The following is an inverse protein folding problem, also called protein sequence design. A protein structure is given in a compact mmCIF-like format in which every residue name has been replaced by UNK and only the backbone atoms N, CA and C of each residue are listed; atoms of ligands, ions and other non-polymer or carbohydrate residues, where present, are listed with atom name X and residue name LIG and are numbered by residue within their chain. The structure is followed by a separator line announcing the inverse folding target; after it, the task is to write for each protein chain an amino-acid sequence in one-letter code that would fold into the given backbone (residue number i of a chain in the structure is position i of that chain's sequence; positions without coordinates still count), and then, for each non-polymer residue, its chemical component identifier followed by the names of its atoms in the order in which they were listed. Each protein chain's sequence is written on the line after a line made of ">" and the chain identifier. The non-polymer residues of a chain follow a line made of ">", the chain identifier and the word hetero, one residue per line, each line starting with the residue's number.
data_IF_762769404837
#
_entry.id   IF_762769404837
#
_cell.length_a   1.000
_cell.length_b   1.000
_cell.length_c   1.000
_cell.angle_alpha   90.00
_cell.angle_beta   90.00
_cell.angle_gamma   90.00
#
_symmetry.space_group_name_H-M   'P 1'
#
loop_
_entity.id
_entity.type
_entity.pdbx_description
1 polymer ?
#
# COMPACT_ATOMS: atom_id res chain seq x y z
N UNK A 1 3.45 14.21 -24.58
CA UNK A 1 4.38 13.30 -23.62
C UNK A 1 3.98 13.97 -22.24
N UNK A 2 3.38 14.07 -21.53
CA UNK A 2 3.46 14.76 -19.95
C UNK A 2 4.28 13.48 -18.94
N UNK A 3 5.15 14.25 -18.60
CA UNK A 3 5.67 13.43 -17.12
C UNK A 3 4.80 13.24 -16.12
N UNK A 4 4.64 11.94 -16.12
CA UNK A 4 3.88 11.71 -14.75
C UNK A 4 4.23 12.20 -13.21
N UNK A 5 4.23 13.68 -13.30
CA UNK A 5 4.43 14.22 -12.26
C UNK A 5 3.02 13.87 -11.35
N UNK A 6 3.74 13.40 -9.71
CA UNK A 6 2.38 13.24 -8.52
C UNK A 6 1.94 14.81 -8.40
N UNK A 7 0.72 14.95 -8.54
CA UNK A 7 -0.04 16.03 -8.04
C UNK A 7 0.82 16.78 -7.01
N UNK A 8 1.01 18.70 -7.33
CA UNK A 8 2.05 19.18 -6.36
C UNK A 8 0.68 20.12 -5.22
N UNK A 9 0.90 20.19 -4.31
CA UNK A 9 0.33 20.44 -3.02
C UNK A 9 0.83 21.23 -2.08
N UNK A 10 0.02 22.51 -1.68
CA UNK A 10 0.31 23.57 -0.43
C UNK A 10 -0.39 23.09 0.82
N UNK A 11 0.35 22.72 1.51
CA UNK A 11 -0.20 22.83 2.82
C UNK A 11 -0.28 24.35 4.44
N UNK A 12 -1.38 24.40 4.12
CA UNK A 12 -1.50 25.77 5.14
C UNK A 12 -2.09 25.18 6.75
N UNK A 13 -1.25 25.56 7.77
CA UNK A 13 -2.01 25.02 9.19
C UNK A 13 -1.36 26.42 10.24
N UNK A 14 -1.81 26.46 11.44
CA UNK A 14 -1.99 27.56 12.61
C UNK A 14 -0.48 27.27 13.01
N UNK A 15 -0.22 26.00 13.27
CA UNK A 15 0.61 25.44 13.93
C UNK A 15 1.85 24.67 12.71
N UNK A 16 3.17 24.65 13.05
CA UNK A 16 4.20 23.95 12.28
C UNK A 16 3.75 22.66 12.26
N UNK A 17 3.75 22.29 13.85
CA UNK A 17 3.21 20.95 14.31
C UNK A 17 2.31 20.19 13.69
N UNK A 18 1.02 20.93 13.23
CA UNK A 18 0.15 20.79 12.65
C UNK A 18 -0.04 20.37 10.74
N UNK A 19 0.91 21.56 10.44
CA UNK A 19 1.38 21.77 8.80
C UNK A 19 2.26 20.40 8.88
N UNK A 20 3.31 20.14 9.58
CA UNK A 20 3.89 19.24 9.32
C UNK A 20 3.52 17.73 9.76
N UNK A 21 2.15 17.39 10.39
CA UNK A 21 1.68 16.14 10.73
C UNK A 21 0.44 15.69 9.11
N UNK A 22 -0.17 16.84 8.83
CA UNK A 22 -0.55 16.84 7.37
C UNK A 22 0.26 16.95 6.57
N UNK A 23 1.41 17.68 6.00
CA UNK A 23 2.21 17.60 4.96
C UNK A 23 2.71 16.05 5.35
N UNK A 24 3.35 15.65 6.23
CA UNK A 24 3.81 13.87 6.41
C UNK A 24 2.49 13.22 5.62
N UNK A 25 1.56 13.82 6.11
CA UNK A 25 0.26 12.47 5.74
C UNK A 25 0.18 12.36 4.29
N UNK A 26 -0.08 13.62 3.60
CA UNK A 26 -0.42 14.03 2.42
C UNK A 26 0.90 13.25 1.84
N UNK A 27 1.88 13.29 2.01
CA UNK A 27 3.40 12.72 1.60
C UNK A 27 3.38 11.36 1.14
N UNK A 28 2.94 10.75 2.55
CA UNK A 28 2.67 9.00 2.95
C UNK A 28 1.76 8.39 1.68
N UNK A 29 0.72 9.21 1.24
CA UNK A 29 -0.29 9.39 0.25
C UNK A 29 0.36 9.31 -1.05
N UNK A 30 1.41 9.86 -0.98
CA UNK A 30 2.02 9.87 -2.08
C UNK A 30 1.89 11.58 -3.28
N UNK A 31 1.34 12.18 -2.61
CA UNK A 31 1.44 13.43 -3.16
C UNK A 31 2.78 14.58 -2.92
N UNK A 32 3.01 15.65 -3.83
CA UNK A 32 4.12 16.49 -3.55
C UNK A 32 4.03 17.45 -3.02
N UNK A 33 4.46 17.38 -1.89
CA UNK A 33 4.26 18.67 -0.76
C UNK A 33 5.38 19.72 -1.01
N UNK A 34 5.00 20.96 -1.98
CA UNK A 34 5.90 21.61 -2.20
C UNK A 34 6.08 22.85 -1.13
N UNK A 35 4.75 23.06 -0.27
CA UNK A 35 4.86 24.55 0.44
C UNK A 35 4.11 23.93 1.77
N UNK A 36 4.56 24.08 2.95
CA UNK A 36 4.26 23.91 3.93
C UNK A 36 4.56 25.34 4.91
N UNK A 37 3.49 26.03 5.04
CA UNK A 37 3.32 27.13 5.98
C UNK A 37 2.26 27.59 7.10
N UNK A 38 2.44 28.81 7.67
CA UNK A 38 1.47 29.40 8.86
C UNK A 38 0.89 30.55 7.58
N UNK A 39 -0.29 31.05 7.43
CA UNK A 39 -1.05 31.88 6.92
C UNK A 39 -0.59 33.40 7.04
N UNK A 40 0.74 33.71 7.84
CA UNK A 40 1.97 35.20 8.04
C UNK A 40 3.11 35.06 7.80
N UNK A 41 3.22 33.53 6.83
CA UNK A 41 4.69 33.34 6.18
C UNK A 41 4.45 33.07 4.73
N UNK A 42 3.20 32.94 4.56
CA UNK A 42 3.03 32.55 2.82
C UNK A 42 3.49 33.39 2.26
N UNK A 43 4.82 33.67 1.16
CA UNK A 43 4.60 34.06 0.01
C UNK A 43 3.50 34.40 -1.09
N UNK A 44 2.79 35.03 -1.07
CA UNK A 44 1.50 34.67 -1.85
C UNK A 44 1.71 35.24 -3.33
N UNK A 45 2.97 36.04 -3.67
CA UNK A 45 3.19 36.36 -4.94
C UNK A 45 3.85 35.15 -5.90
N UNK A 46 4.45 34.25 -4.60
CA UNK A 46 5.27 33.25 -5.09
C UNK A 46 4.04 32.03 -5.61
N UNK A 47 3.22 31.66 -4.57
CA UNK A 47 2.27 30.64 -4.45
C UNK A 47 0.94 30.36 -5.10
N UNK A 48 0.71 31.59 -5.02
CA UNK A 48 -0.87 32.13 -5.25
C UNK A 48 -1.03 32.72 -6.46
N UNK A 49 -1.45 31.77 -7.57
CA UNK A 49 -2.62 31.76 -8.75
C UNK A 49 -1.11 32.02 -9.87
N UNK A 50 -0.17 31.32 -9.77
CA UNK A 50 0.86 30.72 -10.44
C UNK A 50 0.77 29.27 -11.13
N UNK A 51 -0.22 28.80 -10.81
CA UNK A 51 -0.23 27.24 -11.51
C UNK A 51 0.17 26.35 -11.20
N UNK A 52 1.35 26.81 -10.37
CA UNK A 52 2.53 25.66 -9.51
C UNK A 52 1.82 24.85 -8.59
N UNK A 53 0.38 24.79 -7.91
CA UNK A 53 -0.13 24.19 -7.86
C UNK A 53 -1.19 23.28 -7.97
N UNK A 54 -1.74 22.18 -7.59
CA UNK A 54 -3.36 21.51 -8.32
C UNK A 54 -3.70 21.95 -6.91
N UNK A 55 -3.63 22.11 -5.92
CA UNK A 55 -4.79 22.17 -4.90
C UNK A 55 -3.97 22.62 -3.53
N UNK A 56 -4.57 23.53 -2.43
CA UNK A 56 -4.49 23.98 -1.33
C UNK A 56 -5.33 22.76 -0.35
N UNK A 57 -4.19 22.51 0.78
CA UNK A 57 -4.83 22.05 2.14
C UNK A 57 -4.82 22.49 3.00
N UNK A 58 -5.82 23.20 3.73
CA UNK A 58 -5.60 24.74 4.89
C UNK A 58 -6.45 24.03 5.93
N UNK A 59 -5.88 24.24 7.03
CA UNK A 59 -6.31 23.13 8.05
C UNK A 59 -6.12 24.57 9.45
N UNK A 60 -6.82 25.59 9.78
CA UNK A 60 -6.82 26.46 10.48
C UNK A 60 -7.78 26.39 11.74
N UNK A 61 -7.34 26.62 12.87
CA UNK A 61 -8.58 26.48 13.50
C UNK A 61 -9.32 27.44 14.49
N UNK A 62 -8.74 28.94 14.05
CA UNK A 62 -9.33 30.36 14.25
C UNK A 62 -9.40 30.73 12.50
N UNK A 63 -10.57 30.23 11.94
CA UNK A 63 -10.86 30.67 10.74
C UNK A 63 -11.26 32.29 10.57
N UNK A 64 -11.75 33.07 11.52
CA UNK A 64 -12.13 34.29 12.08
C UNK A 64 -10.78 35.24 11.91
N UNK A 65 -9.73 34.42 12.41
CA UNK A 65 -8.45 35.66 13.03
C UNK A 65 -7.70 35.31 11.24
N UNK A 66 -7.90 34.84 10.53
CA UNK A 66 -7.34 34.24 9.26
C UNK A 66 -8.33 34.97 8.42
N UNK A 67 -9.82 35.16 8.16
CA UNK A 67 -10.78 35.64 7.14
C UNK A 67 -9.85 36.53 5.62
N UNK A 68 -9.17 37.60 6.11
CA UNK A 68 -8.53 38.32 5.21
C UNK A 68 -7.60 37.58 4.38
N UNK A 69 -6.79 36.62 5.53
CA UNK A 69 -5.85 35.86 4.19
C UNK A 69 -6.72 34.75 3.18
N UNK A 70 -7.49 34.16 3.81
CA UNK A 70 -9.04 32.95 3.85
C UNK A 70 -9.10 34.04 2.09
N UNK A 71 -10.09 35.24 2.43
CA UNK A 71 -10.41 35.78 1.33
C UNK A 71 -9.80 36.46 0.08
N UNK A 72 -8.57 36.06 0.33
CA UNK A 72 -7.05 36.59 -0.79
C UNK A 72 -6.75 35.07 -1.29
N UNK A 73 -6.96 34.43 -0.58
CA UNK A 73 -6.90 32.77 -1.13
C UNK A 73 -7.37 32.57 -2.07
N UNK A 74 -9.16 32.50 -1.59
CA UNK A 74 -10.25 32.62 -2.38
C UNK A 74 -10.20 32.84 -3.52
N UNK A 75 -9.91 34.59 -3.48
CA UNK A 75 -9.74 35.22 -4.99
C UNK A 75 -9.00 34.88 -5.69
N UNK A 76 -7.61 34.67 -4.79
CA UNK A 76 -6.55 34.84 -6.32
C UNK A 76 -6.03 33.36 -6.05
N UNK A 77 -6.07 32.43 -5.88
CA UNK A 77 -6.09 30.99 -6.22
C UNK A 77 -6.75 30.58 -7.48
N UNK A 78 -5.83 29.40 -8.38
CA UNK A 78 -6.01 28.98 -9.59
C UNK A 78 -6.47 27.43 -9.08
N UNK A 79 -6.06 26.90 -8.16
CA UNK A 79 -5.85 25.71 -7.18
C UNK A 79 -7.10 25.96 -6.67
N UNK A 80 -8.01 24.53 -6.67
CA UNK A 80 -8.94 23.99 -5.05
C UNK A 80 -8.70 24.37 -4.05
N UNK A 81 -9.03 24.89 -3.07
CA UNK A 81 -8.62 25.11 -1.63
C UNK A 81 -9.49 23.80 -1.07
N UNK A 82 -8.59 23.03 -0.21
CA UNK A 82 -9.40 21.90 0.62
C UNK A 82 -9.29 22.74 2.07
N UNK A 83 -10.31 22.12 2.88
CA UNK A 83 -10.58 22.71 3.91
C UNK A 83 -10.32 21.32 4.83
N UNK A 84 -9.92 21.44 5.78
CA UNK A 84 -9.25 20.31 6.90
C UNK A 84 -10.32 20.13 7.82
N UNK A 85 -10.80 18.88 8.71
CA UNK A 85 -11.82 19.06 9.59
C UNK A 85 -10.93 19.12 10.78
N UNK A 86 -10.30 19.85 10.91
CA UNK A 86 -9.68 20.51 12.43
C UNK A 86 -8.33 19.57 12.27
N UNK A 87 -7.62 19.50 14.05
CA UNK A 87 -6.52 19.02 13.91
C UNK A 87 -6.18 17.90 13.68
N UNK A 88 -5.27 17.73 12.82
CA UNK A 88 -4.55 16.26 12.61
C UNK A 88 -4.25 15.59 13.85
N UNK A 89 -5.10 14.40 13.86
CA UNK A 89 -4.39 13.78 15.40
C UNK A 89 -2.62 13.07 14.99
N UNK A 90 -1.88 12.81 16.00
CA UNK A 90 -0.56 11.93 15.59
C UNK A 90 -1.16 10.50 15.17
N UNK A 91 -0.44 9.98 14.71
CA UNK A 91 -0.39 8.45 13.99
C UNK A 91 -0.90 7.58 15.07
N UNK A 92 -0.27 7.63 16.15
CA UNK A 92 -0.58 6.83 17.37
C UNK A 92 -2.46 6.78 18.29
N UNK A 93 -2.55 7.86 17.68
CA UNK A 93 -4.48 8.12 17.83
C UNK A 93 -5.20 7.11 17.29
N UNK A 94 -6.08 6.69 17.68
CA UNK A 94 -7.24 5.71 17.50
C UNK A 94 -8.37 6.04 15.94
N UNK A 95 -8.38 7.49 15.96
CA UNK A 95 -9.19 7.82 14.83
C UNK A 95 -8.12 8.31 13.83
N UNK A 96 -6.73 8.39 13.91
CA UNK A 96 -6.06 8.46 12.83
C UNK A 96 -6.23 7.71 11.19
N UNK A 97 -6.61 6.49 11.39
CA UNK A 97 -6.96 5.75 10.54
C UNK A 97 -8.19 6.24 9.23
N UNK A 98 -9.28 7.12 10.08
CA UNK A 98 -10.70 7.04 9.47
C UNK A 98 -10.23 8.57 9.33
N UNK A 99 -9.52 9.39 9.93
CA UNK A 99 -8.66 10.94 9.54
C UNK A 99 -8.00 10.60 7.99
N UNK A 100 -7.30 9.95 8.15
CA UNK A 100 -6.21 9.64 7.13
C UNK A 100 -6.91 9.16 5.82
N UNK A 101 -7.97 8.49 6.40
CA UNK A 101 -9.32 7.72 4.72
C UNK A 101 -9.80 9.26 4.46
N UNK A 102 -10.78 10.08 5.36
CA UNK A 102 -11.06 11.31 4.56
C UNK A 102 -10.69 11.80 4.00
N UNK A 103 -8.80 12.25 4.22
CA UNK A 103 -8.04 13.38 3.62
C UNK A 103 -7.76 12.70 2.24
N UNK A 104 -7.77 11.17 2.35
CA UNK A 104 -7.25 11.06 1.11
C UNK A 104 -8.34 10.89 0.13
N UNK A 105 -9.68 10.60 0.46
CA UNK A 105 -10.60 10.55 -0.50
C UNK A 105 -11.08 11.97 -0.99
N UNK A 106 -10.33 12.96 -0.33
CA UNK A 106 -11.10 14.41 -0.15
C UNK A 106 -9.84 14.68 -1.33
N UNK A 107 -8.50 14.93 -1.31
CA UNK A 107 -7.42 14.72 -2.38
C UNK A 107 -7.53 13.89 -3.68
N UNK A 108 -7.96 13.10 -3.77
CA UNK A 108 -8.40 12.19 -5.05
C UNK A 108 -9.76 12.79 -5.75
N UNK A 109 -10.54 13.07 -4.86
CA UNK A 109 -11.68 13.98 -5.40
C UNK A 109 -10.85 15.00 -6.25
N UNK A 110 -10.54 16.28 -5.47
CA UNK A 110 -10.00 17.55 -5.82
C UNK A 110 -8.96 17.58 -6.82
N UNK A 111 -7.69 16.38 -6.86
CA UNK A 111 -6.77 16.90 -7.62
C UNK A 111 -6.18 15.20 -8.40
N UNK A 112 -7.08 14.23 -8.25
CA UNK A 112 -6.94 12.84 -8.93
C UNK A 112 -5.70 11.95 -8.13
N UNK A 113 -5.69 10.77 -8.28
CA UNK A 113 -5.12 10.06 -7.76
C UNK A 113 -3.15 10.58 -7.98
N UNK A 114 -2.62 9.93 -6.85
CA UNK A 114 -0.64 10.22 -6.87
C UNK A 114 -0.74 9.19 -7.76
N UNK A 115 0.64 9.21 -8.65
CA UNK A 115 0.92 8.23 -9.40
C UNK A 115 1.75 7.82 -8.75
N UNK A 116 1.51 6.50 -7.92
CA UNK A 116 2.52 5.64 -7.18
C UNK A 116 3.57 5.03 -7.75
N UNK A 117 4.47 5.75 -7.54
CA UNK A 117 5.66 5.38 -8.23
C UNK A 117 6.47 4.59 -7.25
N UNK A 118 6.64 3.48 -7.58
CA UNK A 118 7.70 2.52 -6.78
C UNK A 118 8.83 3.08 -6.91
N UNK A 119 9.48 3.43 -5.55
CA UNK A 119 10.96 4.01 -5.35
C UNK A 119 11.44 3.11 -5.62
N UNK A 120 12.14 2.82 -6.67
CA UNK A 120 13.01 1.25 -7.05
C UNK A 120 14.65 2.25 -6.53
N UNK A 121 14.67 3.19 -6.35
CA UNK A 121 16.03 3.74 -5.15
C UNK A 121 15.88 3.64 -3.94
N UNK A 122 14.65 3.52 -3.47
CA UNK A 122 14.35 3.39 -1.92
C UNK A 122 14.64 1.52 -2.14
N UNK A 123 14.15 1.02 -2.46
CA UNK A 123 14.48 -0.45 -2.58
C UNK A 123 15.66 -0.70 -2.98
N UNK A 124 16.69 0.24 -3.82
CA UNK A 124 17.73 -0.40 -4.14
C UNK A 124 18.81 0.38 -2.62
N UNK A 125 18.25 1.03 -1.85
CA UNK A 125 18.83 1.26 -0.54
C UNK A 125 18.42 0.73 0.54
N UNK A 126 17.61 -0.16 0.89
CA UNK A 126 17.22 -1.28 1.58
C UNK A 126 18.21 -2.50 1.54
N UNK A 127 19.30 -2.97 0.07
CA UNK A 127 19.80 -4.07 -0.04
C UNK A 127 21.47 -4.18 0.72
N UNK A 128 21.34 -3.10 1.38
CA UNK A 128 22.47 -2.94 2.82
C UNK A 128 21.92 -3.48 3.81
N UNK A 129 20.73 -4.19 3.89
CA UNK A 129 21.08 -4.40 5.14
C UNK A 129 21.57 -5.56 5.09
N UNK A 130 21.81 -6.51 6.58
CA UNK A 130 21.95 -7.84 6.80
C UNK A 130 21.11 -8.76 6.69
N UNK A 131 21.26 -9.97 6.01
CA UNK A 131 20.18 -11.03 5.33
C UNK A 131 20.36 -11.89 6.95
N UNK A 132 18.65 -12.10 6.73
CA UNK A 132 18.17 -12.45 8.21
C UNK A 132 19.41 -14.00 8.97
N UNK A 133 20.13 -13.80 9.98
CA UNK A 133 20.57 -14.88 10.72
C UNK A 133 19.73 -15.92 11.14
N UNK A 134 18.15 -16.07 10.78
CA UNK A 134 17.35 -17.03 11.33
C UNK A 134 17.62 -18.64 10.83
N UNK A 135 18.46 -19.15 11.81
CA UNK A 135 18.76 -20.50 11.85
C UNK A 135 17.59 -21.39 11.57
N UNK A 136 16.93 -21.76 10.53
CA UNK A 136 16.33 -23.13 9.64
C UNK A 136 16.47 -24.20 10.84
N UNK A 137 15.23 -24.74 11.09
CA UNK A 137 15.53 -26.21 12.33
C UNK A 137 16.16 -26.98 10.73
N UNK A 138 17.16 -27.91 11.04
CA UNK A 138 17.76 -29.25 10.14
C UNK A 138 16.47 -29.87 9.06
N UNK A 139 15.72 -30.12 10.61
CA UNK A 139 14.54 -31.06 9.80
C UNK A 139 13.84 -30.08 8.65
N UNK A 140 13.24 -29.15 8.61
CA UNK A 140 12.80 -28.15 7.15
C UNK A 140 13.74 -28.13 6.45
N UNK A 141 14.82 -28.05 6.35
CA UNK A 141 16.30 -28.06 5.48
C UNK A 141 15.97 -29.11 4.09
N UNK A 142 15.90 -30.38 5.26
CA UNK A 142 15.73 -31.53 3.96
C UNK A 142 14.20 -31.86 3.63
N UNK A 143 13.41 -30.96 3.66
CA UNK A 143 11.71 -30.98 2.70
C UNK A 143 12.01 -30.98 1.65
N UNK A 144 12.09 -32.11 0.68
CA UNK A 144 11.92 -32.31 -0.92
C UNK A 144 11.28 -30.87 -1.48
N UNK A 145 11.45 -29.97 -1.83
CA UNK A 145 10.91 -28.95 -2.75
C UNK A 145 9.51 -29.92 -3.28
N UNK A 146 8.69 -29.86 -3.01
CA UNK A 146 7.96 -30.79 -4.29
C UNK A 146 7.63 -30.21 -5.28
N UNK A 147 7.93 -31.06 -6.43
CA UNK A 147 7.69 -30.89 -7.39
C UNK A 147 6.23 -30.80 -8.02
N UNK A 148 5.61 -30.09 -7.71
CA UNK A 148 3.95 -30.07 -7.38
C UNK A 148 3.50 -28.43 -6.94
N UNK A 149 2.09 -28.77 -7.03
CA UNK A 149 0.93 -27.47 -6.81
C UNK A 149 1.51 -27.04 -5.18
N UNK A 150 1.92 -26.15 -4.42
CA UNK A 150 2.00 -25.91 -3.25
C UNK A 150 0.83 -26.18 -1.80
N UNK A 151 0.78 -26.68 -1.34
CA UNK A 151 -0.22 -27.09 -0.26
C UNK A 151 -0.70 -25.45 0.40
N UNK A 152 0.17 -24.90 0.70
CA UNK A 152 -0.42 -23.91 1.17
C UNK A 152 0.44 -22.51 0.19
N UNK A 153 -0.56 -21.10 0.28
CA UNK A 153 -0.24 -20.28 -1.03
C UNK A 153 -0.71 -19.10 -0.02
N UNK A 154 0.42 -18.09 0.36
CA UNK A 154 0.10 -16.88 0.65
C UNK A 154 -0.21 -15.25 0.37
N UNK A 155 -1.15 -15.20 0.22
CA UNK A 155 -1.08 -13.84 -0.68
C UNK A 155 -0.82 -12.63 0.30
N UNK A 156 0.25 -11.75 -0.30
CA UNK A 156 1.02 -10.51 -0.27
C UNK A 156 0.14 -9.73 -0.55
N UNK A 157 -0.61 -8.79 0.77
CA UNK A 157 -1.54 -7.71 0.14
C UNK A 157 -1.22 -6.33 0.34
N UNK A 158 -0.70 -5.61 -0.48
CA UNK A 158 -0.37 -4.36 -0.15
C UNK A 158 -0.59 -3.20 -1.38
N UNK A 159 -0.19 -2.00 -0.72
CA UNK A 159 -0.51 -1.11 -1.57
C UNK A 159 0.36 0.14 -1.44
N UNK A 160 0.06 1.48 -0.98
CA UNK A 160 1.05 2.32 -0.23
C UNK A 160 2.38 1.94 0.82
N UNK A 161 3.79 2.07 0.19
CA UNK A 161 4.68 1.92 0.77
C UNK A 161 4.85 0.16 1.15
N UNK A 162 3.85 -0.75 0.39
CA UNK A 162 3.67 -1.87 -0.33
C UNK A 162 4.94 -2.92 -0.67
N UNK A 163 5.35 -2.32 -1.77
CA UNK A 163 7.21 -2.84 -2.15
C UNK A 163 7.97 -2.82 -1.21
N UNK A 164 8.20 -1.65 -0.21
CA UNK A 164 9.29 -1.97 0.36
C UNK A 164 9.03 -2.71 1.08
N UNK A 165 7.91 -2.86 1.91
CA UNK A 165 7.28 -3.92 3.10
C UNK A 165 7.52 -5.33 2.65
N UNK A 166 6.87 -5.74 1.49
CA UNK A 166 6.86 -6.77 1.08
C UNK A 166 8.47 -7.28 0.11
N UNK A 167 8.97 -6.76 0.22
CA UNK A 167 10.31 -6.90 -0.33
C UNK A 167 11.37 -6.88 1.30
N UNK A 168 11.13 -6.31 2.53
CA UNK A 168 11.66 -6.89 3.48
C UNK A 168 11.64 -8.18 3.61
N UNK A 169 10.34 -8.24 3.84
CA UNK A 169 9.82 -9.53 4.41
C UNK A 169 10.09 -10.86 3.32
N UNK A 170 10.92 -10.63 2.18
CA UNK A 170 10.83 -12.13 1.51
C UNK A 170 12.22 -11.97 1.12
N UNK A 171 13.17 -10.72 1.83
CA UNK A 171 14.66 -10.74 2.11
C UNK A 171 15.13 -11.35 3.08
N UNK A 172 13.91 -11.41 4.57
CA UNK A 172 13.91 -12.02 5.65
C UNK A 172 13.52 -13.36 5.69
N UNK A 173 13.00 -13.89 4.59
CA UNK A 173 12.69 -15.29 4.67
C UNK A 173 13.76 -16.16 4.23
N UNK A 174 13.75 -17.59 5.08
CA UNK A 174 14.76 -18.43 4.52
C UNK A 174 14.53 -19.16 3.18
N UNK A 175 16.01 -20.11 2.88
CA UNK A 175 15.64 -20.29 1.46
C UNK A 175 15.25 -21.92 1.85
N UNK A 176 14.45 -21.65 0.51
CA UNK A 176 13.72 -23.25 0.25
C UNK A 176 12.13 -23.45 1.20
N UNK A 177 11.11 -22.45 0.78
CA UNK A 177 10.09 -22.61 1.70
C UNK A 177 9.27 -23.45 1.16
N UNK A 178 8.33 -24.35 1.70
CA UNK A 178 7.38 -24.95 0.82
C UNK A 178 6.11 -24.31 0.48
N UNK A 179 5.74 -23.20 0.33
CA UNK A 179 5.00 -22.46 0.03
C UNK A 179 5.04 -21.56 -1.15
N UNK A 180 3.68 -20.86 -2.03
CA UNK A 180 4.33 -20.01 -2.78
C UNK A 180 3.48 -18.60 -2.81
N UNK A 181 3.93 -17.69 -3.14
CA UNK A 181 3.26 -16.30 -2.55
C UNK A 181 2.63 -15.85 -3.79
N UNK A 182 1.41 -15.27 -4.00
CA UNK A 182 0.16 -14.38 -4.70
C UNK A 182 0.32 -13.06 -3.83
N UNK A 183 0.79 -11.99 -4.74
CA UNK A 183 1.36 -10.89 -4.59
C UNK A 183 0.15 -9.83 -5.20
N UNK A 184 -0.77 -9.05 -4.11
CA UNK A 184 -1.52 -8.50 -5.16
C UNK A 184 -1.52 -7.16 -3.97
N UNK A 185 -0.46 -6.24 -5.52
CA UNK A 185 -0.48 -4.65 -5.35
C UNK A 185 -0.77 -4.01 -6.10
N UNK A 186 -1.69 -2.65 -5.48
CA UNK A 186 -1.92 -1.68 -5.90
C UNK A 186 -1.31 -1.14 -6.47
N UNK A 187 -0.81 -0.86 -8.17
CA UNK A 187 0.13 -0.06 -8.73
C UNK A 187 0.00 -0.07 -9.88
N UNK A 188 0.67 1.66 -10.82
CA UNK A 188 0.23 1.09 -12.11
C UNK A 188 0.70 -0.08 -12.90
N UNK A 189 -0.19 -0.07 -13.54
CA UNK A 189 0.05 -1.51 -14.67
C UNK A 189 1.92 -1.46 -15.37
N UNK A 190 2.41 -0.12 -16.03
CA UNK A 190 3.53 0.50 -16.40
C UNK A 190 4.78 -0.26 -15.31
N UNK A 191 4.64 -0.35 -13.96
CA UNK A 191 5.67 -0.31 -12.91
C UNK A 191 5.46 -1.96 -12.52
N UNK A 192 4.63 -2.85 -13.26
CA UNK A 192 4.29 -4.28 -12.50
C UNK A 192 5.37 -4.98 -13.03
N UNK A 193 6.06 -5.30 -14.10
CA UNK A 193 7.20 -6.12 -14.06
C UNK A 193 8.76 -5.49 -13.50
N UNK A 194 8.68 -4.18 -13.35
CA UNK A 194 9.78 -3.56 -12.64
C UNK A 194 9.59 -3.97 -10.96
N UNK A 195 8.80 -3.73 -10.68
CA UNK A 195 8.51 -4.55 -9.29
C UNK A 195 8.58 -5.86 -9.22
N UNK A 196 8.28 -6.49 -10.00
CA UNK A 196 8.43 -8.05 -10.09
C UNK A 196 9.87 -8.62 -9.59
N UNK A 197 10.49 -7.82 -11.09
CA UNK A 197 12.03 -7.54 -11.02
C UNK A 197 12.38 -7.08 -10.01
N UNK A 198 12.57 -5.86 -9.17
CA UNK A 198 13.11 -5.66 -7.81
C UNK A 198 12.90 -6.37 -6.73
N UNK A 199 11.69 -6.91 -6.33
CA UNK A 199 10.94 -7.82 -5.08
C UNK A 199 12.00 -9.15 -5.10
N UNK A 200 12.60 -9.73 -6.32
CA UNK A 200 13.29 -10.93 -5.92
C UNK A 200 14.83 -10.71 -6.32
N UNK A 201 15.35 -9.41 -6.38
CA UNK A 201 16.90 -9.27 -6.89
C UNK A 201 18.16 -9.73 -5.80
N UNK A 202 17.63 -9.50 -4.73
CA UNK A 202 18.60 -10.06 -3.77
C UNK A 202 17.97 -11.14 -2.28
N UNK A 203 17.25 -12.39 -2.91
CA UNK A 203 16.46 -13.74 -1.94
C UNK A 203 16.57 -14.23 -2.92
N UNK A 204 16.06 -15.38 -2.54
CA UNK A 204 15.94 -16.89 -3.14
C UNK A 204 14.29 -17.09 -4.39
N UNK A 205 13.57 -16.20 -3.95
CA UNK A 205 12.50 -16.73 -4.80
C UNK A 205 12.49 -16.14 -6.28
N UNK A 206 12.14 -16.64 -6.74
CA UNK A 206 11.58 -16.31 -8.09
C UNK A 206 10.63 -15.42 -8.46
N UNK A 207 10.22 -14.16 -9.08
CA UNK A 207 8.91 -13.81 -9.14
C UNK A 207 8.71 -13.37 -10.60
N UNK A 208 6.99 -13.82 -11.25
CA UNK A 208 6.55 -13.31 -12.26
C UNK A 208 5.60 -12.81 -12.39
N UNK A 209 4.86 -12.28 -13.27
CA UNK A 209 3.25 -11.61 -13.25
C UNK A 209 2.73 -13.08 -13.44
N UNK A 210 1.24 -13.05 -13.04
CA UNK A 210 0.61 -14.56 -13.09
C UNK A 210 -0.15 -14.61 -14.94
N UNK A 211 0.43 -15.61 -15.08
CA UNK A 211 -0.44 -15.93 -16.50
C UNK A 211 -1.28 -17.09 -16.61
N UNK A 212 -2.18 -17.07 -17.58
CA UNK A 212 -3.04 -18.22 -17.70
C UNK A 212 -2.10 -20.01 -18.07
N UNK A 213 -2.69 -20.50 -17.46
CA UNK A 213 -2.24 -21.84 -17.63
C UNK A 213 -0.83 -21.97 -17.15
N UNK A 214 -0.31 -21.39 -16.50
CA UNK A 214 1.00 -21.49 -15.27
C UNK A 214 0.92 -22.14 -13.93
N UNK A 215 1.78 -22.66 -13.54
CA UNK A 215 0.90 -23.61 -12.24
C UNK A 215 1.81 -21.96 -11.54
N UNK A 216 1.08 -22.19 -10.10
CA UNK A 216 1.80 -22.08 -8.91
C UNK A 216 2.93 -23.05 -8.41
N UNK A 217 3.83 -22.36 -7.93
CA UNK A 217 5.11 -23.58 -7.11
C UNK A 217 5.86 -22.88 -6.19
N UNK A 218 6.36 -23.75 -5.54
CA UNK A 218 7.21 -23.29 -4.15
C UNK A 218 8.18 -22.79 -4.57
N UNK A 219 8.47 -21.73 -3.65
CA UNK A 219 9.79 -20.83 -3.47
C UNK A 219 9.44 -18.98 -4.68
N UNK A 220 8.00 -19.26 -5.46
CA UNK A 220 7.80 -18.34 -6.65
C UNK A 220 6.88 -17.56 -5.60
N UNK A 221 7.00 -15.93 -5.76
CA UNK A 221 6.37 -15.04 -5.82
C UNK A 221 5.32 -14.45 -7.54
N UNK A 222 3.85 -15.18 -7.40
CA UNK A 222 3.28 -14.79 -8.42
C UNK A 222 2.89 -13.16 -8.45
N UNK A 223 2.88 -12.12 -9.33
CA UNK A 223 2.53 -11.09 -9.36
C UNK A 223 0.85 -11.04 -10.05
N UNK A 224 0.00 -10.60 -9.11
CA UNK A 224 -1.68 -10.41 -10.06
C UNK A 224 -1.38 -9.70 -11.01
N UNK A 225 -2.01 -9.74 -12.15
CA UNK A 225 -2.17 -8.51 -12.97
C UNK A 225 -3.03 -7.58 -12.80
N UNK A 226 -2.72 -6.20 -13.25
CA UNK A 226 -3.89 -5.24 -12.98
C UNK A 226 -5.17 -5.63 -14.16
N UNK A 227 -4.60 -5.85 -14.94
CA UNK A 227 -5.14 -5.72 -16.38
C UNK A 227 -6.66 -6.41 -16.36
N UNK A 228 -6.62 -7.64 -15.73
CA UNK A 228 -8.12 -8.33 -15.41
C UNK A 228 -7.83 -9.29 -14.36
N UNK A 229 -8.77 -10.48 -14.19
CA UNK A 229 -8.94 -10.90 -12.90
C UNK A 229 -8.21 -12.19 -13.10
N UNK A 230 -7.62 -13.03 -12.11
CA UNK A 230 -6.78 -14.24 -11.76
C UNK A 230 -7.37 -15.31 -10.84
N UNK A 231 -7.65 -16.35 -11.38
CA UNK A 231 -8.32 -17.40 -9.93
C UNK A 231 -7.29 -18.38 -10.55
N UNK A 232 -7.48 -19.60 -9.60
CA UNK A 232 -7.24 -20.77 -9.97
C UNK A 232 -7.60 -22.12 -9.94
N UNK A 233 -7.59 -23.05 -10.66
CA UNK A 233 -8.02 -24.57 -11.10
C UNK A 233 -7.74 -25.04 -10.04
N UNK A 234 -8.25 -26.38 -9.85
CA UNK A 234 -8.11 -27.32 -9.29
C UNK A 234 -6.90 -28.40 -9.11
N UNK A 235 -6.31 -27.55 -10.05
CA UNK A 235 -4.54 -28.24 -10.13
C UNK A 235 -3.66 -27.01 -9.79
N UNK A 236 -4.23 -26.08 -9.55
CA UNK A 236 -3.49 -24.93 -8.80
C UNK A 236 -2.73 -24.04 -10.05
N UNK A 237 -3.29 -23.87 -10.97
CA UNK A 237 -2.65 -23.14 -12.30
C UNK A 237 -3.72 -21.65 -12.28
N UNK A 238 -3.15 -20.72 -12.92
CA UNK A 238 -3.61 -19.59 -13.06
C UNK A 238 -4.31 -19.78 -13.84
N UNK A 239 -5.69 -18.91 -13.81
CA UNK A 239 -6.65 -19.39 -15.07
C UNK A 239 -7.12 -17.35 -15.03
N UNK A 240 -7.19 -17.16 -16.22
CA UNK A 240 -8.06 -15.74 -16.50
C UNK A 240 -8.64 -15.94 -16.83
N UNK A 241 -9.97 -15.00 -16.12
CA UNK A 241 -11.63 -15.24 -15.88
C UNK A 241 -12.28 -14.05 -17.16
N UNK A 242 -11.31 -13.55 -17.89
CA UNK A 242 -11.95 -12.64 -18.77
C UNK A 242 -12.52 -11.54 -17.92
N UNK A 243 -12.55 -11.68 -16.87
CA UNK A 243 -13.46 -10.18 -16.64
C UNK A 243 -12.69 -9.13 -15.94
N UNK A 244 -12.83 -7.97 -15.53
CA UNK A 244 -12.27 -6.80 -15.09
C UNK A 244 -12.15 -7.26 -13.55
N UNK A 245 -11.13 -6.73 -12.61
CA UNK A 245 -11.03 -7.05 -11.06
C UNK A 245 -12.60 -6.07 -10.82
N UNK A 246 -13.29 -6.69 -9.66
CA UNK A 246 -14.51 -5.56 -9.33
C UNK A 246 -13.69 -4.73 -8.28
N UNK A 247 -14.89 -3.25 -8.49
CA UNK A 247 -14.26 -2.53 -7.47
C UNK A 247 -13.34 -1.47 -8.22
N UNK A 248 -12.86 -0.45 -7.01
CA UNK A 248 -11.84 0.62 -7.81
C UNK A 248 -10.66 0.30 -7.91
N UNK A 249 -10.01 -0.70 -7.15
CA UNK A 249 -9.08 -1.72 -7.49
C UNK A 249 -8.61 -2.28 -8.31
N UNK A 250 -7.04 -2.79 -8.99
CA UNK A 250 -6.75 -3.52 -9.43
C UNK A 250 -5.24 -3.69 -9.37
N UNK A 251 -4.83 -4.76 -9.03
CA UNK A 251 -6.03 -6.06 -8.76
C UNK A 251 -6.47 -5.68 -7.20
N UNK A 252 -7.55 -6.40 -7.48
CA UNK A 252 -8.95 -6.38 -6.06
C UNK A 252 -8.29 -6.99 -5.10
N UNK A 253 -7.58 -7.10 -3.92
CA UNK A 253 -6.81 -7.36 -2.59
C UNK A 253 -8.27 -8.35 -2.67
N UNK A 254 -9.18 -8.34 -2.20
CA UNK A 254 -10.40 -9.25 -1.49
C UNK A 254 -10.72 -10.27 -2.67
N UNK A 255 -10.77 -9.75 -4.03
CA UNK A 255 -10.68 -10.94 -5.05
C UNK A 255 -9.73 -11.92 -4.90
N UNK A 256 -8.45 -11.34 -4.88
CA UNK A 256 -7.48 -12.54 -4.85
C UNK A 256 -7.18 -13.32 -3.72
N UNK A 257 -7.90 -12.78 -2.68
CA UNK A 257 -8.20 -13.83 -1.42
C UNK A 257 -8.96 -14.40 -1.33
N UNK A 258 -10.03 -14.43 -1.95
CA UNK A 258 -11.15 -14.96 -2.07
C UNK A 258 -10.71 -15.72 -2.98
N UNK A 259 -10.05 -15.70 -4.26
CA UNK A 259 -10.33 -16.72 -4.92
C UNK A 259 -8.93 -17.73 -4.99
N UNK A 260 -7.65 -17.64 -3.89
CA UNK A 260 -6.90 -17.96 -3.42
C UNK A 260 -7.89 -19.30 -2.25
N UNK A 261 -8.75 -18.50 -1.98
CA UNK A 261 -9.27 -19.38 -0.29
C UNK A 261 -10.14 -19.98 -1.09
N UNK A 262 -10.89 -20.28 -2.03
CA UNK A 262 -11.81 -20.92 -2.77
C UNK A 262 -11.16 -22.23 -3.39
N UNK A 263 -9.64 -22.08 -3.51
CA UNK A 263 -8.87 -23.05 -4.48
C UNK A 263 -8.10 -23.88 -3.42
N UNK A 264 -7.57 -23.04 -2.21
CA UNK A 264 -6.91 -23.95 -1.36
C UNK A 264 -7.51 -23.98 -0.18
N UNK A 265 -8.54 -23.30 0.31
CA UNK A 265 -9.49 -23.42 1.58
C UNK A 265 -8.96 -22.88 2.71
N UNK A 266 -7.88 -24.37 3.90
CA UNK A 266 -7.51 -24.12 4.89
C UNK A 266 -5.76 -23.46 4.41
N UNK A 267 -5.32 -24.10 3.35
CA UNK A 267 -3.93 -24.12 2.55
C UNK A 267 -3.76 -22.31 2.55
N UNK A 268 -4.77 -21.62 2.30
CA UNK A 268 -4.80 -20.05 1.48
C UNK A 268 -4.48 -19.03 3.08
N UNK A 269 -3.34 -18.44 2.98
CA UNK A 269 -3.14 -17.94 4.06
C UNK A 269 -3.06 -15.87 3.38
N UNK A 270 -3.12 -14.84 4.16
CA UNK A 270 -2.65 -13.63 3.85
C UNK A 270 -1.87 -12.95 5.03
N UNK A 271 -1.00 -12.09 4.17
CA UNK A 271 -0.44 -11.39 5.36
C UNK A 271 -0.92 -9.88 4.50
N UNK A 272 -1.31 -8.25 4.85
CA UNK A 272 -1.68 -7.28 4.91
C UNK A 272 -0.55 -6.37 5.46
N UNK A 273 0.43 -6.05 4.57
CA UNK A 273 1.05 -5.06 4.29
C UNK A 273 0.62 -3.63 4.08
N UNK A 274 1.77 -2.65 4.30
CA UNK A 274 1.48 -0.86 4.21
C UNK A 274 0.58 -0.99 3.06
N UNK A 275 0.21 -0.13 3.30
CA UNK A 275 -1.26 0.40 2.51
C UNK A 275 -2.53 1.22 2.74
N UNK A 276 -2.35 1.87 1.75
CA UNK A 276 -4.30 3.12 2.01
C UNK A 276 -5.02 1.94 1.23
N UNK A 277 -6.62 2.40 2.56
CA UNK A 277 -7.74 2.20 2.06
C UNK A 277 -8.34 0.91 2.96
N UNK A 278 -9.22 0.01 2.48
CA UNK A 278 -9.45 -0.92 3.27
C UNK A 278 -10.18 -2.65 2.18
N UNK A 279 -9.01 -2.36 1.11
CA UNK A 279 -9.19 -3.30 0.28
C UNK A 279 -8.32 -5.16 0.80
N UNK A 280 -9.48 -6.02 1.04
CA UNK A 280 -8.86 -7.32 1.64
C UNK A 280 -9.56 -7.36 3.26
N UNK A 281 -10.21 -6.73 3.82
CA UNK A 281 -10.77 -6.68 5.14
C UNK A 281 -12.69 -7.31 4.54
N UNK A 282 -12.82 -7.88 3.61
CA UNK A 282 -13.83 -8.42 3.43
C UNK A 282 -13.54 -9.68 3.39
N UNK A 283 -12.42 -9.95 2.54
CA UNK A 283 -11.81 -11.30 2.31
C UNK A 283 -11.77 -12.39 3.28
N UNK A 284 -10.54 -10.91 4.02
CA UNK A 284 -9.09 -11.58 5.26
C UNK A 284 -9.98 -12.21 6.67
N UNK A 285 -11.29 -12.27 7.06
CA UNK A 285 -12.48 -13.25 8.00
C UNK A 285 -12.96 -13.85 7.29
N UNK A 286 -13.23 -14.18 5.90
CA UNK A 286 -13.59 -14.99 5.13
C UNK A 286 -12.73 -16.44 5.37
N UNK A 287 -11.31 -15.67 4.51
CA UNK A 287 -10.48 -16.76 4.84
C UNK A 287 -9.96 -17.12 6.33
N UNK A 288 -10.14 -16.66 7.38
CA UNK A 288 -10.04 -17.42 8.71
C UNK A 288 -11.11 -17.74 8.85
N UNK A 289 -12.38 -17.42 8.57
CA UNK A 289 -13.43 -18.90 9.12
C UNK A 289 -13.35 -20.38 8.12
N UNK A 290 -12.27 -20.01 6.86
CA UNK A 290 -11.96 -21.40 6.31
C UNK A 290 -10.66 -22.26 6.64
N UNK A 291 -9.87 -21.73 7.73
CA UNK A 291 -9.28 -22.21 8.74
C UNK A 291 -7.63 -21.45 7.97
N UNK A 292 -8.03 -20.46 7.21
CA UNK A 292 -6.31 -19.75 6.88
C UNK A 292 -5.94 -19.23 8.12
N UNK A 293 -4.60 -18.44 7.80
CA UNK A 293 -4.10 -17.75 8.44
C UNK A 293 -4.38 -15.72 8.03
N UNK A 294 -4.54 -15.40 8.91
CA UNK A 294 -4.69 -13.70 8.72
C UNK A 294 -3.43 -12.68 9.47
N UNK A 295 -2.75 -12.22 8.87
CA UNK A 295 -1.12 -11.57 9.67
C UNK A 295 -1.49 -10.27 9.06
N UNK A 296 -0.63 -9.20 9.63
CA UNK A 296 -0.41 -7.80 9.69
C UNK A 296 0.21 -7.06 9.87
N UNK A 297 0.75 -6.17 8.81
CA UNK A 297 2.00 -5.74 9.32
C UNK A 297 1.49 -4.91 10.58
N UNK A 298 2.72 -4.71 11.73
CA UNK A 298 2.27 -3.66 12.73
C UNK A 298 2.16 -1.86 11.95
N UNK A 299 1.24 -1.22 12.45
CA UNK A 299 0.65 -0.22 12.30
C UNK A 299 1.81 1.33 12.20
N UNK A 300 3.33 0.89 13.44
CA UNK A 300 4.22 1.99 13.69
C UNK A 300 4.88 0.90 12.65
N UNK A 301 5.00 -0.06 11.65
CA UNK A 301 6.54 0.11 10.98
C UNK A 301 5.07 0.03 9.24
N UNK A 302 4.33 1.04 9.12
CA UNK A 302 4.06 0.54 7.62
C UNK A 302 4.19 2.26 7.45
N UNK A 303 4.07 2.37 6.64
CA UNK A 303 4.55 4.08 5.53
C UNK A 303 3.02 4.39 5.75
N UNK A 304 2.25 3.71 5.19
CA UNK A 304 0.67 4.00 5.24
C UNK A 304 -0.07 2.52 5.94
N UNK A 305 -0.67 2.65 7.05
CA UNK A 305 -1.04 2.12 8.13
C UNK A 305 -2.76 1.83 7.88
N UNK A 306 -3.72 2.50 7.04
CA UNK A 306 -5.17 2.49 6.96
C UNK A 306 -5.55 0.76 6.54
N UNK A 307 -4.91 0.16 5.35
CA UNK A 307 -5.41 -1.05 5.08
C UNK A 307 -4.84 -1.85 5.84
N UNK A 308 -3.89 -1.99 6.82
CA UNK A 308 -3.29 -3.38 7.79
C UNK A 308 -4.72 -3.00 9.01
N UNK A 309 -5.17 -1.91 9.28
CA UNK A 309 -5.86 -1.56 10.45
C UNK A 309 -7.12 -1.96 9.66
N UNK A 310 -7.74 -1.73 8.97
CA UNK A 310 -9.10 -1.52 8.41
C UNK A 310 -9.17 -3.57 8.55
N UNK A 311 -7.80 -4.27 8.43
CA UNK A 311 -8.32 -6.02 8.40
C UNK A 311 -7.82 -6.03 10.01
N UNK A 312 -7.31 -5.31 10.99
CA UNK A 312 -7.64 -5.73 12.28
C UNK A 312 -8.76 -5.59 12.87
N UNK A 313 -9.65 -4.25 12.48
CA UNK A 313 -10.42 -3.76 13.09
C UNK A 313 -11.51 -4.72 12.60
N UNK A 314 -11.40 -5.75 11.59
CA UNK A 314 -12.18 -6.84 11.50
C UNK A 314 -12.10 -7.95 12.83
N UNK A 315 -11.28 -8.20 13.56
CA UNK A 315 -11.06 -9.23 14.50
C UNK A 315 -10.02 -10.49 13.86
N UNK A 316 -9.65 -10.59 12.91
CA UNK A 316 -9.37 -11.87 12.49
C UNK A 316 -7.91 -11.97 12.04
N UNK A 317 -7.13 -10.83 12.43
CA UNK A 317 -6.10 -10.81 12.53
C UNK A 317 -4.90 -11.99 13.89
N UNK A 318 -4.56 -12.67 13.49
CA UNK A 318 -3.59 -13.71 14.51
C UNK A 318 -2.42 -13.30 14.98
N UNK A 319 -2.01 -12.37 14.21
CA UNK A 319 -0.18 -12.13 14.38
C UNK A 319 -0.19 -10.92 13.48
N UNK A 320 0.49 -9.82 14.27
CA UNK A 320 0.80 -8.66 13.64
C UNK A 320 2.73 -8.34 14.28
N UNK A 321 3.13 -7.70 13.39
CA UNK A 321 4.58 -7.30 13.46
C UNK A 321 4.99 -6.76 12.20
N UNK A 322 6.31 -6.20 12.46
CA UNK A 322 7.29 -5.85 11.13
C UNK A 322 7.15 -6.83 10.49
N UNK A 323 7.74 -6.13 8.98
CA UNK A 323 7.85 -6.65 7.72
C UNK A 323 8.94 -8.12 8.05
N UNK A 324 10.04 -7.91 8.57
CA UNK A 324 11.11 -8.58 8.84
C UNK A 324 10.30 -9.92 10.32
N UNK A 325 9.69 -9.72 10.86
CA UNK A 325 8.86 -10.28 12.09
C UNK A 325 7.79 -11.40 11.35
N UNK A 326 7.17 -10.96 10.40
CA UNK A 326 6.16 -11.89 9.74
C UNK A 326 6.26 -13.11 8.84
#
# INVERSE_FOLDING_TARGET
>A
MGEDVNPRIGVIADTLLQGSLLANAAKALGYDVVVNTQPANLDTGKWIGTGMLECWLVDLDDQEKWAEFLDLLLEQSDAPIIFGDGTAPPKTHEEYPRWERRLFQTLIKSVGRPVTRVNLKTLEQTLARPRSTLKIPEEFINLPLAAGVPERVWVLAASAGGPTAVKLFLDSLPRELPVAFVLAQHIDPKMLDALSTSLVRHNWFKSRIGRAGEPLRCGEVVVAPCEGEITFDESGYVVETGKPWEGPYAPSIDQVIANATKRFGAGANVIVFSGMGNDGSIAAPLLRQRGGQVWAQSAETCAVSSQADAVRDTGCVAYSGSPEEL
#
